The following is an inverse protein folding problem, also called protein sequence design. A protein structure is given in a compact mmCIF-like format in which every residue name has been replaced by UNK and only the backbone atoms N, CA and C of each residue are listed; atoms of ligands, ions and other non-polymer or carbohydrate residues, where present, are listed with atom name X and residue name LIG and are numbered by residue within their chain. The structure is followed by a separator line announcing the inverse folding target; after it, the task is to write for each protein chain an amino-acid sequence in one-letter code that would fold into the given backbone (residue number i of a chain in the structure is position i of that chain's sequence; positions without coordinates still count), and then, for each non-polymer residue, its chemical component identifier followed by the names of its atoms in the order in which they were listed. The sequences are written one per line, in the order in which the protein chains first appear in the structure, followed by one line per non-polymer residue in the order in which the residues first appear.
data_IF_081831447992
#
_entry.id   IF_081831447992
#
_cell.length_a   1.000
_cell.length_b   1.000
_cell.length_c   1.000
_cell.angle_alpha   90.00
_cell.angle_beta   90.00
_cell.angle_gamma   90.00
#
_symmetry.space_group_name_H-M   'P 1'
#
loop_
_entity.id
_entity.type
_entity.pdbx_description
1 polymer ?
#
# COMPACT_ATOMS: atom_id res chain seq x y z
N UNK A 1 18.92 5.90 -26.69
CA UNK A 1 17.77 5.11 -26.26
C UNK A 1 18.03 6.20 -24.95
N UNK A 2 16.82 7.07 -24.67
CA UNK A 2 17.26 7.87 -23.19
C UNK A 2 16.50 7.23 -22.08
N UNK A 3 17.51 6.93 -21.01
CA UNK A 3 16.67 6.53 -19.74
C UNK A 3 16.23 7.49 -18.83
N UNK A 4 14.85 7.38 -18.79
CA UNK A 4 14.85 8.01 -17.86
C UNK A 4 14.02 7.32 -16.56
N UNK A 5 15.03 8.07 -15.06
CA UNK A 5 14.95 7.08 -13.96
C UNK A 5 13.90 7.66 -13.18
N UNK A 6 13.35 8.44 -13.06
CA UNK A 6 11.81 9.38 -12.85
C UNK A 6 12.39 9.82 -11.18
N UNK A 7 13.51 9.83 -10.77
CA UNK A 7 14.13 10.59 -9.78
C UNK A 7 13.26 11.78 -9.20
N UNK A 8 12.85 11.87 -7.75
CA UNK A 8 12.51 12.92 -7.08
C UNK A 8 13.04 13.91 -7.07
N UNK A 9 12.85 15.67 -7.29
CA UNK A 9 13.39 16.55 -6.77
C UNK A 9 13.28 16.91 -5.60
N UNK A 10 14.69 17.62 -5.60
CA UNK A 10 15.20 18.08 -4.07
C UNK A 10 16.17 17.78 -3.77
N UNK A 11 16.96 18.12 -2.49
CA UNK A 11 18.00 17.35 -1.80
C UNK A 11 18.17 15.75 -1.45
N UNK A 12 19.51 15.67 -2.27
CA UNK A 12 19.62 13.84 -1.66
C UNK A 12 19.51 13.47 -0.20
N UNK A 13 19.70 14.05 0.80
CA UNK A 13 19.25 13.52 2.28
C UNK A 13 17.55 13.98 2.51
N UNK A 14 16.65 14.69 1.35
CA UNK A 14 15.43 14.59 2.04
C UNK A 14 14.60 14.55 0.74
N UNK A 15 15.06 14.06 -0.40
CA UNK A 15 14.18 13.64 -1.80
C UNK A 15 13.34 12.99 -1.41
N UNK A 16 13.65 11.75 -0.71
CA UNK A 16 12.39 10.70 -0.72
C UNK A 16 11.24 10.79 0.13
N UNK A 17 11.90 11.64 1.73
CA UNK A 17 11.12 11.87 2.70
C UNK A 17 9.86 13.26 1.80
N UNK A 18 10.54 14.29 1.01
CA UNK A 18 9.38 15.21 0.52
C UNK A 18 8.37 14.30 -0.61
N UNK A 19 8.98 13.61 -1.49
CA UNK A 19 8.69 13.00 -2.57
C UNK A 19 6.94 12.28 -1.92
N UNK A 20 7.45 11.36 -0.37
CA UNK A 20 6.20 10.79 0.23
C UNK A 20 5.52 11.75 0.79
N UNK A 21 5.91 13.12 1.36
CA UNK A 21 5.10 13.61 1.83
C UNK A 21 4.26 14.28 0.83
N UNK A 22 4.71 14.61 -0.49
CA UNK A 22 3.78 15.24 -0.97
C UNK A 22 2.78 14.55 -2.53
N UNK A 23 3.25 13.48 -1.82
CA UNK A 23 2.16 12.21 -2.88
C UNK A 23 0.53 11.64 -2.31
N UNK A 24 -0.14 12.56 -2.12
CA UNK A 24 -1.78 12.97 -2.06
C UNK A 24 -2.13 10.92 -2.02
N UNK A 25 -1.74 10.02 -2.58
CA UNK A 25 -2.33 8.84 -2.08
C UNK A 25 -1.78 8.60 -0.75
N UNK A 26 -0.53 8.02 -0.60
CA UNK A 26 0.50 7.51 0.21
C UNK A 26 0.90 8.46 1.30
N UNK A 27 0.67 9.90 1.27
CA UNK A 27 1.26 10.75 2.40
C UNK A 27 0.42 10.10 3.79
N UNK A 28 1.25 10.28 5.05
CA UNK A 28 0.96 9.97 6.30
C UNK A 28 -0.33 10.20 6.71
N UNK A 29 -0.66 11.41 5.99
CA UNK A 29 -2.40 12.15 6.39
C UNK A 29 -3.40 11.68 6.31
N UNK A 30 -3.19 10.97 5.05
CA UNK A 30 -4.71 10.93 4.25
C UNK A 30 -4.45 8.98 4.10
N UNK A 31 -3.46 8.31 5.03
CA UNK A 31 -4.14 6.91 5.18
C UNK A 31 -5.74 6.17 5.32
N UNK A 32 -6.10 7.48 6.41
CA UNK A 32 -7.14 7.23 7.73
C UNK A 32 -8.28 7.21 6.13
N UNK A 33 -8.23 7.80 5.07
CA UNK A 33 -9.22 8.50 4.46
C UNK A 33 -9.14 7.53 3.07
N UNK A 34 -8.18 6.47 2.73
CA UNK A 34 -8.32 5.48 1.89
C UNK A 34 -8.86 3.83 2.21
N UNK A 35 -10.01 3.55 1.61
CA UNK A 35 -9.85 2.14 1.85
C UNK A 35 -9.18 1.38 0.82
N UNK A 36 -8.73 -0.28 1.81
CA UNK A 36 -7.66 -0.90 0.92
C UNK A 36 -8.75 -2.39 0.70
N UNK A 37 -8.57 -2.95 -0.16
CA UNK A 37 -9.41 -4.32 -0.35
C UNK A 37 -8.32 -5.06 -1.12
N UNK A 38 -8.06 -6.04 -0.09
CA UNK A 38 -7.53 -7.34 -0.18
C UNK A 38 -8.37 -8.44 -0.42
N UNK A 39 -8.14 -9.17 -1.83
CA UNK A 39 -8.87 -9.93 -2.49
C UNK A 39 -7.82 -11.32 -2.74
N UNK A 40 -8.55 -12.31 -1.69
CA UNK A 40 -7.48 -13.31 -1.30
C UNK A 40 -6.58 -13.51 0.08
N UNK A 41 -6.85 -14.40 1.07
CA UNK A 41 -6.30 -14.70 2.11
C UNK A 41 -5.36 -15.34 2.37
N UNK A 42 -4.62 -15.83 1.38
CA UNK A 42 -3.22 -16.76 1.19
C UNK A 42 -2.53 -16.47 2.48
N UNK A 43 -1.21 -16.37 2.06
CA UNK A 43 0.38 -15.84 2.92
C UNK A 43 0.22 -14.39 2.31
N UNK A 44 0.50 -14.47 1.29
CA UNK A 44 0.68 -12.83 0.71
C UNK A 44 -0.33 -12.17 0.78
N UNK A 45 -1.65 -12.30 1.43
CA UNK A 45 -2.89 -11.06 1.13
C UNK A 45 -3.33 -11.47 2.50
N UNK A 46 -2.65 -12.02 3.45
CA UNK A 46 -3.07 -12.19 4.90
C UNK A 46 -1.75 -10.71 5.81
N UNK A 47 -0.31 -11.36 5.06
CA UNK A 47 0.77 -10.21 5.10
C UNK A 47 0.63 -9.04 4.74
N UNK A 48 0.28 -9.08 3.52
CA UNK A 48 0.48 -7.11 2.81
C UNK A 48 -1.28 -6.69 3.93
N UNK A 49 -2.23 -7.32 4.28
CA UNK A 49 -3.65 -6.75 4.92
C UNK A 49 -2.82 -6.12 6.01
N UNK A 50 -2.19 -6.85 6.94
CA UNK A 50 -1.30 -6.84 7.98
C UNK A 50 -1.01 -5.49 8.06
N UNK A 51 0.16 -5.44 7.15
CA UNK A 51 0.96 -4.24 7.09
C UNK A 51 0.56 -3.11 6.61
N UNK A 52 -0.49 -3.46 5.70
CA UNK A 52 -1.10 -2.26 5.46
C UNK A 52 -2.08 -1.75 6.76
N UNK A 53 -2.58 -2.43 7.43
CA UNK A 53 -3.17 -2.27 8.68
C UNK A 53 -2.92 -1.48 9.73
N UNK A 54 -1.21 -1.90 9.94
CA UNK A 54 -0.64 -1.32 11.01
C UNK A 54 0.02 -0.29 10.39
N UNK A 55 0.28 -0.08 9.27
CA UNK A 55 0.31 1.50 8.33
C UNK A 55 -0.43 2.50 8.93
N UNK A 56 -2.20 2.56 9.05
CA UNK A 56 -3.16 2.80 9.21
C UNK A 56 -4.09 2.97 8.63
N UNK A 57 -4.06 2.25 7.11
CA UNK A 57 -5.33 2.48 6.72
C UNK A 57 -6.46 1.74 7.08
N UNK A 58 -7.73 1.79 6.76
CA UNK A 58 -8.30 1.10 6.60
C UNK A 58 -9.08 -0.55 5.45
N UNK A 59 -8.56 -1.26 5.91
CA UNK A 59 -7.98 -2.78 5.27
C UNK A 59 -9.39 -3.97 5.05
N UNK A 60 -10.11 -3.70 4.02
CA UNK A 60 -11.18 -5.06 3.87
C UNK A 60 -10.55 -5.61 3.52
N UNK A 61 -10.54 -7.19 3.90
CA UNK A 61 -9.80 -8.30 3.54
C UNK A 61 -10.81 -9.48 3.61
N UNK A 62 -11.28 -9.98 1.72
CA UNK A 62 -12.17 -10.71 1.13
C UNK A 62 -11.55 -12.08 0.85
N UNK A 63 -12.11 -12.90 1.15
CA UNK A 63 -11.75 -14.38 0.41
C UNK A 63 -13.00 -14.71 -0.33
N UNK A 64 -12.73 -15.40 -1.13
CA UNK A 64 -13.71 -16.69 -1.72
C UNK A 64 -13.33 -18.08 -1.91
N UNK A 65 -13.70 -18.95 -1.27
CA UNK A 65 -13.68 -20.13 -1.47
C UNK A 65 -14.40 -21.30 -2.38
N UNK A 66 -14.42 -21.55 -2.96
CA UNK A 66 -15.68 -22.25 -4.06
C UNK A 66 -15.90 -23.58 -3.64
N UNK A 67 -15.29 -24.20 -2.64
CA UNK A 67 -15.24 -25.41 -1.90
C UNK A 67 -15.07 -25.80 -0.73
N UNK A 68 -16.28 -26.36 -0.13
CA UNK A 68 -16.63 -26.67 1.25
C UNK A 68 -15.34 -27.25 1.99
N UNK A 69 -14.24 -27.52 1.63
CA UNK A 69 -13.10 -27.83 1.91
C UNK A 69 -12.46 -26.88 2.10
N UNK A 70 -12.06 -25.89 1.68
CA UNK A 70 -11.63 -24.53 1.95
C UNK A 70 -11.34 -24.08 3.25
N UNK A 71 -12.20 -23.97 4.16
CA UNK A 71 -12.79 -23.07 5.48
C UNK A 71 -11.71 -22.59 6.32
#
# INVERSE_FOLDING_TARGET
MSLNSKIPDGSLAEKWTKHKFNVKLVNPANKRKYDIIVVGTGLAGASAAASLAELGYNVKSFCYQDSPRRA
#
